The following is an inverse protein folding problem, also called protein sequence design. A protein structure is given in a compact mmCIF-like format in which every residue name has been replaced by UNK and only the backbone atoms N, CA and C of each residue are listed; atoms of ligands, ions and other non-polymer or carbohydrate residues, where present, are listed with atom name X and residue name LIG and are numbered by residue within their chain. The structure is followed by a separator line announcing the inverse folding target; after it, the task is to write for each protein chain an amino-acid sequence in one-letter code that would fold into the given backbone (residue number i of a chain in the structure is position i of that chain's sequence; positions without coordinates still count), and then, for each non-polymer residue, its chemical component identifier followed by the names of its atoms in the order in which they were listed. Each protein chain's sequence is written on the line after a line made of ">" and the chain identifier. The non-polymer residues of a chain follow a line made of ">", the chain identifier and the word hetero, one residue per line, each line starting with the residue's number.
data_IF_553813747054
#
_entry.id   IF_553813747054
#
_cell.length_a   1.000
_cell.length_b   1.000
_cell.length_c   1.000
_cell.angle_alpha   90.00
_cell.angle_beta   90.00
_cell.angle_gamma   90.00
#
_symmetry.space_group_name_H-M   'P 1'
#
loop_
_entity.id
_entity.type
_entity.pdbx_description
1 polymer ?
#
# COMPACT_ATOMS: atom_id res chain seq x y z
N UNK A 1 4.88 -17.64 9.74
CA UNK A 1 3.77 -16.46 8.89
C UNK A 1 4.84 -15.68 7.53
N UNK A 2 6.23 -15.28 8.19
CA UNK A 2 7.32 -14.18 7.39
C UNK A 2 7.36 -14.88 5.91
N UNK A 3 8.08 -16.15 6.10
CA UNK A 3 7.68 -16.39 4.81
C UNK A 3 6.66 -16.48 3.78
N UNK A 4 5.89 -17.19 4.18
CA UNK A 4 4.57 -17.62 3.15
C UNK A 4 4.30 -16.05 3.03
N UNK A 5 4.32 -14.67 3.64
CA UNK A 5 3.65 -13.62 3.43
C UNK A 5 4.64 -13.05 1.95
N UNK A 6 6.09 -13.58 2.07
CA UNK A 6 6.99 -12.67 1.01
C UNK A 6 6.84 -14.25 0.10
N UNK A 7 6.53 -14.84 -0.14
CA UNK A 7 6.24 -15.74 -0.67
C UNK A 7 4.70 -15.34 -1.73
N UNK A 8 3.78 -15.01 -1.40
CA UNK A 8 2.49 -14.60 -1.61
C UNK A 8 2.52 -13.46 -2.07
N UNK A 9 3.81 -12.01 -1.43
CA UNK A 9 3.98 -10.88 -2.15
C UNK A 9 4.96 -11.26 -3.54
N UNK A 10 5.55 -12.16 -3.60
CA UNK A 10 6.23 -12.19 -5.03
C UNK A 10 5.35 -12.73 -5.95
N UNK A 11 4.16 -14.02 -5.33
CA UNK A 11 3.09 -14.31 -6.29
C UNK A 11 2.84 -13.44 -7.07
N UNK A 12 2.32 -12.34 -6.05
CA UNK A 12 1.36 -10.62 -6.52
C UNK A 12 1.71 -10.30 -7.31
N UNK A 13 3.32 -9.72 -7.13
CA UNK A 13 4.18 -9.36 -7.73
C UNK A 13 4.23 -9.83 -9.46
N UNK A 14 4.66 -11.05 -9.38
CA UNK A 14 4.21 -11.53 -10.83
C UNK A 14 2.97 -11.48 -11.53
N UNK A 15 2.53 -11.85 -10.98
CA UNK A 15 0.86 -12.03 -11.66
C UNK A 15 0.44 -10.41 -11.75
N UNK A 16 0.81 -9.22 -10.99
CA UNK A 16 0.64 -7.74 -11.65
C UNK A 16 1.88 -7.37 -12.71
N UNK A 17 3.09 -7.61 -12.93
CA UNK A 17 4.12 -7.97 -14.24
C UNK A 17 3.18 -8.66 -14.91
N UNK A 18 3.18 -9.83 -15.17
CA UNK A 18 2.01 -10.59 -16.11
C UNK A 18 1.06 -9.89 -16.92
N UNK A 19 0.00 -9.21 -16.04
CA UNK A 19 -1.19 -8.80 -16.31
C UNK A 19 -1.14 -6.96 -17.35
N UNK A 20 0.26 -7.09 -16.31
CA UNK A 20 0.40 -5.76 -17.33
C UNK A 20 1.16 -5.79 -18.28
N UNK A 21 2.08 -6.69 -18.57
CA UNK A 21 2.68 -6.94 -19.94
C UNK A 21 1.57 -7.64 -21.03
N UNK A 22 0.36 -8.72 -20.52
CA UNK A 22 -0.91 -8.78 -21.75
C UNK A 22 -1.95 -8.21 -21.75
N UNK A 23 -1.86 -7.15 -20.81
CA UNK A 23 -3.01 -5.82 -21.09
C UNK A 23 -2.13 -4.56 -22.17
N UNK A 24 -0.58 -4.82 -22.50
CA UNK A 24 0.00 -3.54 -22.87
C UNK A 24 -0.54 -3.34 -24.18
N UNK A 25 -0.55 -1.66 -23.97
CA UNK A 25 -0.80 -0.93 -25.39
C UNK A 25 0.19 -1.06 -26.50
N UNK A 26 -0.05 -0.82 -27.73
CA UNK A 26 1.17 -0.68 -28.61
C UNK A 26 2.31 0.01 -28.42
N UNK A 27 3.24 0.06 -28.34
CA UNK A 27 4.30 1.35 -27.54
C UNK A 27 4.62 1.53 -26.62
N UNK A 28 4.17 0.22 -25.67
CA UNK A 28 4.29 0.26 -23.96
C UNK A 28 5.87 -0.03 -23.97
N UNK A 29 6.48 0.53 -23.03
CA UNK A 29 7.91 0.20 -22.72
C UNK A 29 8.12 -1.29 -21.74
N UNK A 30 7.71 -2.42 -22.16
CA UNK A 30 7.55 -3.55 -21.54
C UNK A 30 8.63 -4.60 -21.92
N UNK A 31 10.21 -3.88 -22.79
CA UNK A 31 11.14 -4.19 -22.43
C UNK A 31 12.29 -4.92 -21.11
N UNK A 32 12.76 -5.73 -21.70
CA UNK A 32 13.80 -6.30 -20.48
C UNK A 32 13.89 -5.41 -19.00
N UNK A 33 14.39 -4.16 -19.18
CA UNK A 33 14.07 -3.10 -18.30
C UNK A 33 12.80 -3.11 -17.13
N UNK A 34 11.87 -3.34 -18.18
CA UNK A 34 10.25 -3.67 -17.19
C UNK A 34 10.29 -4.96 -16.54
N UNK A 35 10.96 -5.86 -16.73
CA UNK A 35 10.52 -7.23 -16.60
C UNK A 35 11.72 -7.41 -14.99
N UNK A 36 12.51 -7.21 -15.68
CA UNK A 36 13.68 -7.09 -14.15
C UNK A 36 13.23 -5.69 -13.14
N UNK A 37 12.96 -4.47 -13.52
CA UNK A 37 12.83 -3.79 -12.56
C UNK A 37 11.75 -4.05 -11.38
N UNK A 38 11.35 -3.64 -10.33
CA UNK A 38 10.62 -3.85 -9.45
C UNK A 38 9.08 -2.71 -9.41
N UNK A 39 9.51 -2.44 -10.65
CA UNK A 39 7.98 -1.60 -10.89
C UNK A 39 6.83 -2.23 -11.60
N UNK A 40 5.40 -2.38 -11.34
CA UNK A 40 4.75 -2.52 -11.55
C UNK A 40 3.50 -2.12 -13.14
N UNK A 41 4.07 -1.38 -13.09
CA UNK A 41 3.69 -0.55 -14.21
C UNK A 41 4.28 0.19 -15.11
N UNK A 42 4.38 -0.25 -16.56
CA UNK A 42 5.13 0.13 -17.72
C UNK A 42 5.58 1.58 -17.74
N UNK A 43 4.62 2.64 -17.50
CA UNK A 43 4.26 3.90 -17.33
C UNK A 43 5.46 4.50 -15.91
N UNK A 44 5.54 3.76 -14.76
CA UNK A 44 6.12 4.03 -13.80
C UNK A 44 7.49 3.87 -14.41
N UNK A 45 8.21 3.31 -15.70
CA UNK A 45 10.07 3.58 -16.03
C UNK A 45 9.94 5.12 -16.58
N UNK A 46 8.57 5.69 -16.69
CA UNK A 46 8.92 6.92 -17.60
C UNK A 46 9.21 7.90 -16.24
N UNK A 47 8.89 7.40 -15.09
CA UNK A 47 9.16 8.57 -13.70
C UNK A 47 10.59 8.02 -12.85
N UNK A 48 11.54 7.51 -13.57
CA UNK A 48 12.58 7.03 -12.79
C UNK A 48 13.19 8.55 -12.71
N UNK A 49 13.99 9.03 -11.25
CA UNK A 49 14.56 10.37 -11.09
C UNK A 49 16.15 9.94 -11.20
N UNK A 50 16.88 11.33 -11.39
CA UNK A 50 18.49 10.52 -11.86
C UNK A 50 18.77 10.80 -10.39
N UNK A 51 20.21 9.97 -10.91
CA UNK A 51 20.98 9.40 -9.78
C UNK A 51 21.30 10.23 -8.27
N UNK A 52 21.16 11.77 -8.97
CA UNK A 52 21.57 12.86 -7.76
C UNK A 52 20.45 12.60 -6.53
N UNK A 53 19.45 11.84 -6.77
CA UNK A 53 18.36 11.97 -5.65
C UNK A 53 18.56 10.81 -5.00
N UNK A 54 19.56 10.05 -5.41
CA UNK A 54 19.58 8.81 -4.16
C UNK A 54 20.08 9.35 -2.74
N UNK A 55 21.05 10.32 -2.71
CA UNK A 55 21.22 10.54 -1.33
C UNK A 55 20.02 11.14 -0.45
N UNK A 56 18.87 11.79 -0.94
CA UNK A 56 17.55 11.97 -0.44
C UNK A 56 16.74 10.81 -0.08
N UNK A 57 16.90 9.83 -1.29
CA UNK A 57 15.83 8.56 -0.99
C UNK A 57 16.55 7.66 0.29
N UNK A 58 17.94 7.58 0.41
CA UNK A 58 18.35 6.84 1.16
C UNK A 58 18.48 7.97 2.90
N UNK A 59 19.00 9.10 2.91
CA UNK A 59 18.64 9.88 4.10
C UNK A 59 17.26 10.01 4.74
N UNK A 60 16.13 9.37 3.60
CA UNK A 60 14.48 9.23 4.22
C UNK A 60 14.36 7.67 4.60
N UNK A 61 15.16 7.29 3.53
CA UNK A 61 14.86 5.83 4.62
C UNK A 61 15.67 5.28 5.74
N UNK A 62 16.67 5.90 5.80
CA UNK A 62 17.62 5.66 6.69
C UNK A 62 16.57 6.39 8.08
N UNK A 63 15.94 7.47 7.98
CA UNK A 63 15.18 8.44 9.07
C UNK A 63 14.20 8.09 9.26
N UNK A 64 13.33 7.28 8.28
CA UNK A 64 12.08 6.62 8.71
C UNK A 64 12.67 5.33 9.01
N UNK A 65 13.61 4.19 8.65
CA UNK A 65 13.60 2.93 9.18
C UNK A 65 14.60 3.05 10.69
N UNK A 66 15.09 4.21 11.16
CA UNK A 66 15.08 4.53 12.74
C UNK A 66 14.18 4.82 13.32
N UNK A 67 13.15 5.73 12.57
CA UNK A 67 11.77 5.97 13.31
C UNK A 67 11.01 4.81 13.69
N UNK A 68 10.86 3.81 12.39
CA UNK A 68 10.25 2.31 12.49
C UNK A 68 10.90 1.76 13.68
N UNK A 69 12.10 1.46 13.60
CA UNK A 69 12.81 0.42 15.31
C UNK A 69 12.72 1.75 16.55
N UNK A 70 12.42 2.46 16.51
CA UNK A 70 12.43 3.04 17.76
C UNK A 70 11.04 3.32 18.42
N UNK A 71 9.93 3.29 17.38
CA UNK A 71 8.39 3.14 17.25
C UNK A 71 8.25 1.78 17.84
N UNK A 72 8.96 0.57 16.85
CA UNK A 72 9.01 -0.51 17.19
C UNK A 72 8.83 -1.23 18.37
N UNK A 73 10.12 -0.72 19.02
CA UNK A 73 10.71 -1.18 20.15
C UNK A 73 9.74 -0.49 21.51
N UNK A 74 9.53 0.69 21.26
CA UNK A 74 8.45 1.50 22.54
C UNK A 74 7.00 0.54 22.56
N UNK A 75 6.46 0.44 21.22
CA UNK A 75 5.42 -0.54 21.13
C UNK A 75 5.57 -1.78 22.01
N UNK A 76 6.32 -2.73 21.43
CA UNK A 76 7.17 -4.46 22.11
C UNK A 76 6.87 -3.49 23.61
N UNK A 77 7.21 -2.69 24.02
CA UNK A 77 7.23 -2.79 25.87
C UNK A 77 5.86 -2.37 26.31
N UNK A 78 5.32 -1.74 25.62
CA UNK A 78 3.64 -0.92 25.87
C UNK A 78 3.00 -2.40 25.79
N UNK A 79 3.01 -3.30 24.53
CA UNK A 79 2.30 -4.40 24.16
C UNK A 79 2.88 -5.47 25.43
N UNK A 80 3.62 -5.71 26.14
CA UNK A 80 4.83 -6.97 26.83
C UNK A 80 4.21 -6.27 28.20
N UNK A 81 4.12 -4.97 28.32
CA UNK A 81 3.54 -4.59 30.10
C UNK A 81 1.65 -4.34 30.09
N UNK A 82 1.30 -4.37 28.64
CA UNK A 82 -0.12 -3.90 29.11
C UNK A 82 -1.00 -4.94 28.35
N UNK A 83 -2.28 -5.69 28.68
CA UNK A 83 -2.83 -6.26 28.02
C UNK A 83 -3.93 -5.44 27.35
N UNK A 84 -3.10 -5.00 26.34
CA UNK A 84 -3.88 -3.73 25.25
C UNK A 84 -5.06 -4.84 24.28
N UNK A 85 -6.69 -4.37 24.41
CA UNK A 85 -7.13 -4.73 23.13
C UNK A 85 -7.24 -4.67 22.07
N UNK A 86 -7.32 -5.89 21.03
CA UNK A 86 -7.35 -5.94 19.94
C UNK A 86 -7.38 -4.71 18.92
N UNK A 87 -8.05 -3.89 18.93
CA UNK A 87 -9.12 -2.53 18.56
C UNK A 87 -7.71 -1.06 18.37
N UNK A 88 -7.44 -1.38 20.06
CA UNK A 88 -5.92 -0.68 20.28
C UNK A 88 -4.47 -0.59 19.51
N UNK A 89 -4.38 -1.99 19.74
CA UNK A 89 -3.09 -2.72 18.94
C UNK A 89 -3.36 -2.12 17.70
N UNK A 90 -4.19 -2.10 16.72
CA UNK A 90 -4.85 -1.71 15.47
C UNK A 90 -4.35 -0.30 15.43
N UNK A 91 -4.85 0.21 16.07
CA UNK A 91 -4.33 2.05 16.10
C UNK A 91 -3.14 2.25 16.67
N UNK A 92 -2.49 1.44 17.60
CA UNK A 92 -1.09 1.93 18.37
C UNK A 92 -0.33 1.07 16.60
N UNK A 93 -0.26 0.62 15.64
CA UNK A 93 0.63 -0.16 14.59
C UNK A 93 0.35 0.95 13.64
N UNK A 94 -0.82 1.90 13.19
CA UNK A 94 -1.22 2.67 12.75
C UNK A 94 -0.07 3.19 11.49
N UNK A 95 1.32 3.83 12.21
CA UNK A 95 2.51 4.31 11.61
C UNK A 95 3.14 3.29 10.71
N UNK A 96 2.69 2.10 11.03
CA UNK A 96 4.13 0.78 10.77
C UNK A 96 4.28 0.70 9.03
N UNK A 97 3.09 0.44 8.79
CA UNK A 97 3.11 0.36 7.24
C UNK A 97 3.42 1.70 5.96
N UNK A 98 3.68 2.59 6.62
CA UNK A 98 4.04 3.84 6.30
C UNK A 98 6.13 3.76 6.17
N UNK A 99 6.03 3.63 7.56
CA UNK A 99 7.27 3.50 8.23
C UNK A 99 8.47 2.62 7.66
N UNK A 100 7.68 0.87 7.65
CA UNK A 100 8.22 -0.09 6.93
C UNK A 100 8.34 0.32 5.52
N UNK A 101 7.55 0.51 4.87
CA UNK A 101 6.86 0.81 3.09
C UNK A 101 7.95 1.50 2.62
N UNK A 102 8.32 2.86 3.50
CA UNK A 102 9.55 3.73 3.21
C UNK A 102 10.83 3.29 3.31
N UNK A 103 11.21 2.50 4.86
CA UNK A 103 12.26 1.83 4.90
C UNK A 103 12.72 1.10 3.71
N UNK A 104 11.60 0.25 3.44
CA UNK A 104 12.34 -1.02 2.06
C UNK A 104 11.91 -0.59 1.06
N UNK A 105 11.57 1.09 0.68
CA UNK A 105 11.76 0.79 -0.97
C UNK A 105 13.14 1.80 -1.13
N UNK A 106 13.76 2.41 0.55
CA UNK A 106 15.50 3.11 0.34
C UNK A 106 16.00 1.53 0.31
N UNK A 107 16.21 0.61 0.98
CA UNK A 107 16.46 -0.23 0.04
C UNK A 107 16.29 -1.30 -0.62
N UNK A 108 15.16 -0.61 -1.62
CA UNK A 108 14.90 -1.39 -3.29
C UNK A 108 15.53 -0.60 -3.58
N UNK A 109 15.64 0.91 -3.42
CA UNK A 109 16.26 1.69 -4.66
C UNK A 109 17.89 1.48 -4.41
N UNK A 110 18.50 1.12 -3.20
CA UNK A 110 19.76 0.97 -3.23
C UNK A 110 20.47 -0.62 -3.94
N UNK A 111 19.87 -1.25 -3.82
CA UNK A 111 19.89 -2.81 -4.84
C UNK A 111 19.95 -2.20 -5.93
N UNK A 112 18.91 -1.61 -6.82
CA UNK A 112 18.69 -1.14 -8.36
C UNK A 112 19.55 -0.21 -8.77
N UNK A 113 20.44 0.38 -7.84
CA UNK A 113 21.66 1.74 -8.32
C UNK A 113 22.41 1.26 -9.50
N UNK A 114 22.68 -0.08 -9.79
CA UNK A 114 23.51 -0.75 -11.21
C UNK A 114 22.75 -0.15 -12.38
N UNK A 115 21.39 -0.23 -12.08
CA UNK A 115 20.63 0.20 -13.10
C UNK A 115 20.86 1.50 -13.82
N UNK A 116 21.38 2.66 -13.03
CA UNK A 116 21.68 3.77 -13.39
C UNK A 116 21.00 4.99 -13.14
N UNK A 117 19.36 4.43 -12.62
CA UNK A 117 18.35 5.10 -12.28
C UNK A 117 18.32 5.33 -10.77
N UNK A 118 17.10 6.24 -10.21
CA UNK A 118 16.62 5.54 -8.88
C UNK A 118 15.08 5.56 -9.32
N UNK A 119 14.71 4.59 -8.35
CA UNK A 119 12.65 3.85 -8.91
C UNK A 119 11.85 5.49 -8.48
N UNK A 120 11.02 5.43 -8.84
CA UNK A 120 9.60 5.83 -8.77
C UNK A 120 9.26 6.21 -7.18
N UNK A 121 9.23 6.97 -6.48
CA UNK A 121 8.60 7.08 -5.19
C UNK A 121 7.26 6.33 -4.81
N UNK A 122 7.11 5.66 -3.91
CA UNK A 122 6.35 4.69 -3.64
C UNK A 122 4.91 5.13 -2.73
N UNK A 123 5.61 6.31 -1.94
CA UNK A 123 4.75 7.62 -1.06
C UNK A 123 4.94 8.85 -1.51
N UNK A 124 3.42 9.54 -1.54
CA UNK A 124 3.92 11.20 -2.04
C UNK A 124 3.53 11.93 -0.64
N UNK A 125 4.12 11.86 0.37
CA UNK A 125 3.30 12.93 1.80
C UNK A 125 1.89 12.45 1.78
N UNK A 126 1.28 11.40 2.35
CA UNK A 126 0.47 10.61 2.54
C UNK A 126 -0.30 11.66 3.58
N UNK A 127 0.33 12.32 4.59
CA UNK A 127 -0.14 13.10 5.46
C UNK A 127 -0.84 13.88 4.98
N UNK A 128 -0.37 14.61 3.68
CA UNK A 128 -1.06 16.24 3.49
C UNK A 128 -2.36 16.15 2.80
N UNK A 129 -2.93 15.10 2.30
CA UNK A 129 -3.91 14.66 1.48
C UNK A 129 -5.08 15.42 2.22
N UNK A 130 -5.74 15.94 0.44
CA UNK A 130 -6.96 17.25 1.17
C UNK A 130 -8.10 16.18 0.73
N UNK A 131 -8.08 14.96 0.37
CA UNK A 131 -9.02 13.96 0.39
C UNK A 131 -9.00 12.98 0.28
N UNK A 132 -10.02 11.93 0.03
CA UNK A 132 -9.91 10.46 0.19
C UNK A 132 -9.27 10.42 -1.39
N UNK A 133 -10.19 10.60 -2.28
CA UNK A 133 -9.23 10.23 -4.17
C UNK A 133 -7.82 10.92 -3.92
N UNK A 134 -7.54 11.65 -3.42
CA UNK A 134 -6.06 12.25 -3.17
C UNK A 134 -5.34 10.96 -2.52
N UNK A 135 -5.12 10.89 -1.03
CA UNK A 135 -5.04 10.03 -0.79
C UNK A 135 -4.45 8.69 -1.15
N UNK A 136 -5.50 7.84 -1.66
CA UNK A 136 -5.58 6.42 -2.39
C UNK A 136 -4.67 6.90 -3.84
N UNK A 137 -5.45 7.81 -4.38
CA UNK A 137 -5.03 8.34 -5.97
C UNK A 137 -3.69 8.50 -6.21
N UNK A 138 -3.07 9.79 -5.42
CA UNK A 138 -1.79 10.19 -5.37
C UNK A 138 -1.05 10.23 -4.65
N UNK A 139 -0.90 9.63 -3.25
CA UNK A 139 -0.18 9.73 -2.13
C UNK A 139 0.40 8.67 -1.66
N UNK A 140 -0.83 7.79 -1.68
CA UNK A 140 -0.61 5.93 -0.67
C UNK A 140 -0.29 5.26 -1.82
N UNK A 141 1.17 4.34 -1.76
CA UNK A 141 1.55 2.95 -2.36
C UNK A 141 1.02 3.73 -3.94
N UNK A 142 2.01 4.48 -4.38
CA UNK A 142 1.74 4.96 -6.02
C UNK A 142 2.12 3.47 -7.33
N UNK A 143 3.20 2.80 -6.93
CA UNK A 143 3.42 1.31 -7.61
C UNK A 143 1.94 0.95 -7.85
N UNK A 144 1.57 0.91 -7.16
CA UNK A 144 0.02 -0.19 -6.77
C UNK A 144 -1.13 0.90 -7.68
N UNK A 145 -0.83 2.36 -7.72
CA UNK A 145 -2.01 2.89 -8.03
C UNK A 145 -1.28 3.55 -9.58
N UNK A 146 0.03 2.97 -10.14
CA UNK A 146 0.18 2.97 -11.31
C UNK A 146 -0.80 2.53 -12.21
N UNK A 147 -0.25 0.53 -11.20
CA UNK A 147 -0.23 -0.52 -11.72
C UNK A 147 -2.02 -0.57 -11.75
N UNK A 148 -3.24 -0.44 -11.09
CA UNK A 148 -4.44 -0.19 -11.26
C UNK A 148 -5.04 1.07 -12.63
N UNK A 149 -4.15 2.21 -12.35
CA UNK A 149 -4.68 2.83 -13.50
C UNK A 149 -4.35 2.28 -15.05
N UNK A 150 -3.13 1.71 -15.15
CA UNK A 150 -3.00 0.99 -16.16
C UNK A 150 -4.05 0.08 -16.67
N UNK A 151 -3.75 -0.99 -16.11
CA UNK A 151 -4.73 -2.22 -16.33
C UNK A 151 -6.26 -1.68 -15.87
N UNK A 152 -6.71 -0.95 -15.07
CA UNK A 152 -7.91 -1.23 -14.92
C UNK A 152 -8.67 0.94 -15.20
N UNK A 153 -7.93 1.85 -14.55
CA UNK A 153 -9.20 2.92 -15.08
C UNK A 153 -8.91 3.68 -16.50
N UNK A 154 -7.67 3.58 -16.46
CA UNK A 154 -7.25 3.90 -18.27
C UNK A 154 -8.22 2.92 -19.52
N UNK A 155 -8.51 2.13 -19.04
CA UNK A 155 -9.78 1.23 -20.04
C UNK A 155 -11.17 1.86 -19.36
N UNK A 156 -11.44 2.13 -18.56
CA UNK A 156 -12.54 2.14 -17.83
C UNK A 156 -13.08 3.04 -17.50
N UNK A 157 -12.30 4.83 -18.21
CA UNK A 157 -12.84 5.60 -18.27
C UNK A 157 -14.17 6.35 -18.45
N UNK A 158 -15.03 5.47 -19.01
CA UNK A 158 -16.41 5.61 -19.43
C UNK A 158 -17.43 5.19 -18.32
N UNK A 159 -16.78 4.45 -16.92
CA UNK A 159 -17.24 3.71 -16.00
C UNK A 159 -16.53 3.74 -14.68
N UNK A 160 -16.58 5.33 -14.29
CA UNK A 160 -15.44 5.98 -13.39
C UNK A 160 -16.01 5.29 -12.02
N UNK A 161 -17.36 4.99 -11.70
CA UNK A 161 -17.58 4.94 -10.12
C UNK A 161 -17.71 3.08 -10.19
N UNK A 162 -17.80 2.25 -11.43
CA UNK A 162 -17.41 0.87 -11.40
C UNK A 162 -15.99 0.51 -11.28
N UNK A 163 -15.22 1.28 -11.86
CA UNK A 163 -13.74 1.04 -12.01
C UNK A 163 -13.01 1.98 -10.50
N UNK A 164 -13.83 2.66 -10.08
CA UNK A 164 -13.45 2.95 -8.44
C UNK A 164 -13.76 1.44 -8.05
N UNK A 165 -15.05 0.89 -7.67
CA UNK A 165 -15.53 -0.07 -7.20
C UNK A 165 -14.34 -1.53 -7.21
N UNK A 166 -14.20 -1.62 -8.22
CA UNK A 166 -13.38 -3.23 -8.99
C UNK A 166 -11.83 -2.67 -8.65
N UNK A 167 -11.29 -1.59 -8.74
CA UNK A 167 -9.96 -1.52 -7.89
C UNK A 167 -9.66 -1.65 -6.08
N UNK A 168 -11.45 -1.30 -5.58
CA UNK A 168 -11.24 -1.06 -4.29
C UNK A 168 -11.24 -2.87 -4.18
N UNK A 169 -12.73 -3.38 -4.61
CA UNK A 169 -12.58 -4.88 -4.26
C UNK A 169 -11.20 -5.35 -4.99
N UNK A 170 -10.10 -5.48 -5.65
CA UNK A 170 -8.98 -6.12 -6.45
C UNK A 170 -8.39 -5.94 -5.35
N UNK A 171 -8.15 -4.68 -4.97
CA UNK A 171 -6.98 -4.36 -3.83
C UNK A 171 -6.96 -4.92 -2.33
N UNK A 172 -8.54 -5.01 -2.19
CA UNK A 172 -8.94 -5.78 -0.90
C UNK A 172 -8.73 -7.47 -0.76
N UNK A 173 -9.10 -8.12 -2.01
CA UNK A 173 -8.66 -9.45 -2.41
C UNK A 173 -6.98 -9.72 -2.68
N UNK A 174 -5.90 -8.63 -2.95
CA UNK A 174 -4.64 -8.71 -3.10
C UNK A 174 -3.90 -9.01 -1.46
N UNK A 175 -4.84 -7.66 -0.62
CA UNK A 175 -4.09 -7.79 0.65
C UNK A 175 -4.91 -9.52 1.68
N UNK A 176 -6.33 -10.02 1.24
CA UNK A 176 -6.18 -11.49 1.29
C UNK A 176 -5.35 -11.94 1.02
N UNK A 177 -5.05 -12.80 -0.43
CA UNK A 177 -4.17 -13.09 -0.92
C UNK A 177 -2.61 -13.08 -0.12
N UNK A 178 -2.14 -12.01 0.04
CA UNK A 178 -0.70 -11.59 0.99
C UNK A 178 -0.53 -11.90 2.03
N UNK A 179 -1.81 -11.65 3.26
CA UNK A 179 -1.86 -11.59 4.51
C UNK A 179 -2.74 -12.54 4.82
N UNK A 180 -4.33 -12.77 4.55
CA UNK A 180 -5.43 -13.79 4.76
C UNK A 180 -5.08 -15.09 4.47
N UNK A 181 -4.37 -15.55 3.22
CA UNK A 181 -4.19 -16.80 3.08
C UNK A 181 -3.17 -17.50 3.36
N UNK A 182 -1.96 -16.58 3.94
CA UNK A 182 -0.64 -17.01 4.49
C UNK A 182 -1.36 -17.65 6.00
N UNK A 183 -1.98 -16.53 6.56
CA UNK A 183 -2.65 -16.48 8.36
C UNK A 183 -3.13 -18.05 8.07
N UNK A 184 -4.66 -18.07 7.32
CA UNK A 184 -5.17 -19.00 7.68
C UNK A 184 -4.47 -20.35 7.27
N UNK A 185 -3.99 -20.58 6.37
CA UNK A 185 -2.47 -21.57 6.13
C UNK A 185 -2.28 -22.21 7.54
N UNK A 186 -1.96 -21.06 8.14
CA UNK A 186 -0.66 -21.52 9.88
C UNK A 186 -1.73 -21.46 10.98
N UNK A 187 -2.97 -20.98 10.62
CA UNK A 187 -3.46 -20.83 12.06
C UNK A 187 -4.84 -21.56 12.17
N UNK A 188 -5.47 -22.29 10.90
CA UNK A 188 -6.65 -22.47 10.78
C UNK A 188 -7.50 -21.71 10.75
N UNK A 189 -7.22 -20.32 11.31
CA UNK A 189 -8.44 -18.98 11.77
C UNK A 189 -8.67 -18.66 10.35
N UNK A 190 -9.72 -18.49 9.86
CA UNK A 190 -10.68 -17.79 9.00
C UNK A 190 -10.69 -16.33 9.00
N UNK A 191 -10.50 -15.39 8.66
CA UNK A 191 -10.56 -13.55 8.50
C UNK A 191 -10.20 -13.37 7.02
N UNK A 192 -10.81 -13.88 5.81
CA UNK A 192 -10.69 -13.71 4.64
C UNK A 192 -12.28 -13.02 4.89
N UNK A 193 -12.42 -11.91 3.72
CA UNK A 193 -13.21 -11.05 3.72
C UNK A 193 -13.33 -9.38 4.38
N UNK A 194 -12.09 -9.50 5.60
CA UNK A 194 -12.20 -8.59 6.09
C UNK A 194 -11.36 -7.30 5.80
N UNK A 195 -10.39 -7.51 5.46
CA UNK A 195 -9.91 -6.77 4.57
C UNK A 195 -9.97 -6.10 3.58
N UNK A 196 -10.99 -6.99 2.54
CA UNK A 196 -12.18 -6.60 1.53
C UNK A 196 -13.11 -5.16 1.93
N UNK A 197 -13.19 -6.30 3.41
CA UNK A 197 -14.55 -5.17 3.56
C UNK A 197 -13.76 -3.21 3.82
N UNK A 198 -12.69 -3.16 4.57
CA UNK A 198 -11.96 -2.22 4.61
C UNK A 198 -11.93 -1.55 3.76
N UNK A 199 -11.24 -2.23 2.70
CA UNK A 199 -11.09 -1.72 0.93
C UNK A 199 -12.19 -0.84 0.50
N UNK A 200 -13.57 -1.73 0.68
CA UNK A 200 -14.86 -1.38 0.12
C UNK A 200 -15.68 -0.29 0.49
N UNK A 201 -15.08 -0.06 2.20
CA UNK A 201 -15.32 0.80 2.75
C UNK A 201 -14.59 2.14 2.26
N UNK A 202 -13.47 2.10 1.33
CA UNK A 202 -12.73 3.24 1.63
C UNK A 202 -13.15 3.72 -0.09
N UNK A 203 -13.69 2.12 -1.23
CA UNK A 203 -14.47 2.75 -2.41
C UNK A 203 -15.78 3.54 -2.04
N UNK A 204 -16.35 3.18 -1.44
CA UNK A 204 -17.89 3.70 -0.45
C UNK A 204 -17.51 5.26 -0.28
N UNK A 205 -16.52 5.22 0.42
CA UNK A 205 -15.91 6.82 0.77
C UNK A 205 -15.39 8.17 -0.49
N UNK A 206 -14.90 7.06 -0.96
CA UNK A 206 -14.67 7.89 -2.12
C UNK A 206 -15.81 8.32 -3.48
N UNK A 207 -16.50 7.73 -3.52
CA UNK A 207 -17.89 7.95 -4.07
C UNK A 207 -18.81 8.77 -3.10
N UNK A 208 -18.60 8.75 -1.94
CA UNK A 208 -19.54 9.48 -1.06
C UNK A 208 -18.95 10.84 -1.30
N UNK A 209 -17.37 11.10 -1.22
CA UNK A 209 -16.74 12.12 -1.23
C UNK A 209 -17.39 12.82 -2.06
N UNK A 210 -17.13 12.43 -3.28
CA UNK A 210 -17.32 13.02 -4.88
C UNK A 210 -18.62 13.44 -4.83
N UNK A 211 -19.52 12.68 -4.54
CA UNK A 211 -20.85 13.23 -4.45
C UNK A 211 -21.69 14.67 -3.26
N UNK A 212 -21.25 14.45 -2.26
CA UNK A 212 -21.76 14.92 -1.05
C UNK A 212 -20.70 15.79 -0.48
N UNK A 213 -19.50 15.95 -1.00
CA UNK A 213 -18.79 16.45 -0.20
C UNK A 213 -18.07 18.07 -1.24
N UNK A 214 -18.65 17.46 -2.14
CA UNK A 214 -18.49 18.66 -3.42
C UNK A 214 -17.96 20.40 -3.01
N UNK A 215 -17.40 20.85 -3.63
CA UNK A 215 -17.00 22.43 -3.28
C UNK A 215 -16.79 22.40 -1.58
N UNK A 216 -16.50 21.16 -0.80
CA UNK A 216 -16.58 21.67 1.14
C UNK A 216 -14.91 21.51 0.96
N UNK A 217 -13.95 21.61 0.83
CA UNK A 217 -12.32 21.34 1.42
C UNK A 217 -11.86 21.18 2.56
N UNK A 218 -12.83 22.06 3.50
CA UNK A 218 -12.18 21.66 4.98
C UNK A 218 -13.20 20.31 5.31
N UNK A 219 -14.18 20.02 5.14
CA UNK A 219 -14.77 18.30 5.57
C UNK A 219 -14.51 17.39 4.81
N UNK A 220 -14.00 17.75 3.55
CA UNK A 220 -12.79 16.48 2.51
C UNK A 220 -11.78 16.25 3.45
N UNK A 221 -11.10 16.89 4.08
CA UNK A 221 -10.02 16.90 4.84
C UNK A 221 -9.99 15.94 6.24
N UNK A 222 -11.54 16.82 6.46
CA UNK A 222 -11.66 15.54 8.13
C UNK A 222 -12.40 14.33 7.37
N UNK A 223 -12.92 14.34 6.73
CA UNK A 223 -13.35 12.90 5.54
C UNK A 223 -12.32 11.79 5.57
N UNK A 224 -11.48 12.30 5.02
CA UNK A 224 -10.57 11.47 4.18
C UNK A 224 -9.69 10.81 5.85
N UNK A 225 -9.40 11.22 7.14
CA UNK A 225 -9.13 11.14 7.96
C UNK A 225 -9.77 9.71 8.94
N UNK A 226 -11.27 10.67 8.73
CA UNK A 226 -12.30 9.71 9.58
C UNK A 226 -12.12 7.82 8.89
N UNK A 227 -12.21 8.35 7.16
CA UNK A 227 -12.80 6.93 6.46
C UNK A 227 -11.04 5.92 6.41
N UNK A 228 -10.06 6.77 7.00
CA UNK A 228 -8.84 6.11 6.35
C UNK A 228 -8.71 5.43 7.83
N UNK A 229 -9.04 6.12 8.93
CA UNK A 229 -8.22 6.28 10.30
C UNK A 229 -9.16 5.16 11.31
N UNK A 230 -11.18 5.48 10.88
CA UNK A 230 -11.96 4.60 11.53
C UNK A 230 -11.96 3.20 11.59
N UNK A 231 -12.13 2.91 9.94
CA UNK A 231 -11.81 1.79 10.24
C UNK A 231 -10.78 0.30 10.14
N UNK A 232 -9.75 1.14 10.39
CA UNK A 232 -8.44 0.50 10.70
C UNK A 232 -8.26 -1.33 11.60
N UNK A 233 -8.90 -0.71 12.69
CA UNK A 233 -8.99 -2.02 13.04
C UNK A 233 -9.51 -3.39 11.72
N UNK A 234 -10.09 -3.29 10.71
CA UNK A 234 -10.21 -4.20 9.36
C UNK A 234 -9.20 -4.71 8.88
N UNK A 235 -8.30 -3.52 8.64
CA UNK A 235 -7.05 -3.89 8.27
C UNK A 235 -5.73 -4.12 8.58
N UNK A 236 -5.44 -3.64 9.63
CA UNK A 236 -4.73 -4.05 10.65
C UNK A 236 -4.85 -5.07 12.03
N UNK A 237 -5.12 -5.79 11.52
CA UNK A 237 -5.90 -7.03 11.92
C UNK A 237 -4.84 -7.93 12.53
N UNK A 238 -4.87 -8.83 12.86
CA UNK A 238 -4.28 -10.22 13.80
C UNK A 238 -3.22 -10.23 12.58
N UNK A 239 -3.27 -10.84 11.94
CA UNK A 239 -2.67 -11.57 10.60
C UNK A 239 -1.44 -10.14 9.95
N UNK A 240 -1.90 -8.94 9.80
CA UNK A 240 -1.64 -8.07 9.77
C UNK A 240 0.15 -7.24 11.01
N UNK A 241 -0.73 -7.22 11.70
CA UNK A 241 0.38 -7.23 13.86
C UNK A 241 0.68 -8.25 13.56
N UNK A 242 1.10 -9.66 13.75
CA UNK A 242 1.87 -10.84 13.54
C UNK A 242 3.42 -10.30 12.82
N UNK A 243 2.33 -9.85 11.16
CA UNK A 243 4.11 -9.47 10.67
C UNK A 243 4.60 -8.54 10.54
N UNK A 244 3.68 -7.43 11.63
CA UNK A 244 5.29 -6.47 12.26
C UNK A 244 5.34 -6.37 13.92
N UNK A 245 5.10 -7.86 14.21
CA UNK A 245 5.76 -8.72 15.36
C UNK A 245 5.40 -8.13 16.56
N UNK A 246 3.88 -6.80 16.70
CA UNK A 246 3.11 -6.48 17.44
C UNK A 246 2.14 -7.22 18.20
N UNK A 247 1.56 -8.64 17.96
CA UNK A 247 0.74 -9.32 18.03
C UNK A 247 1.42 -9.78 19.70
N UNK A 248 0.32 -10.00 20.81
CA UNK A 248 1.06 -10.83 21.97
C UNK A 248 1.68 -12.25 21.37
N UNK A 249 1.99 -13.30 21.97
CA UNK A 249 1.93 -14.44 21.63
C UNK A 249 1.24 -14.72 22.98
#
# INVERSE_FOLDING_TARGET
>A
MTLLFFLFLALLGFVMKLTAMLTACRGACTGWQFVTSPVLAPNSLARYRPVGDLREVLLRGLVLGSLFAVAHFGCRRVVAEFELQAPVLSYLALPFPLLLGEMLYGLVALLWLPAGFVLPRVFRNPMAARSLADFWGRRWNLWFNDWFRYVIFDRMRSRPVFAIWLVFALSGLMHELVLGVPFLLLTGKNILGIMTLYFLLQGAGVVFEHRMLRGRPAAKRIFVWLVVVGPVPLMLNEALLRVFLLWPE
#
